data_IF_597650677711
#
_entry.id   IF_597650677711
#
_cell.length_a   1.000
_cell.length_b   1.000
_cell.length_c   1.000
_cell.angle_alpha   90.00
_cell.angle_beta   90.00
_cell.angle_gamma   90.00
#
_symmetry.space_group_name_H-M   'P 1'
#
loop_
_entity.id
_entity.type
_entity.pdbx_description
1 polymer ?
#
# COMPACT_ATOMS: atom_id res chain seq x y z
N UNK A 1 -16.51 -17.06 6.12
CA UNK A 1 -15.85 -16.12 4.79
C UNK A 1 -14.66 -15.73 5.61
N UNK A 2 -13.44 -15.55 5.43
CA UNK A 2 -12.20 -14.38 5.63
C UNK A 2 -12.45 -13.06 5.23
N UNK A 3 -12.92 -12.50 5.81
CA UNK A 3 -13.17 -10.89 5.58
C UNK A 3 -12.02 -10.20 4.77
N UNK A 4 -11.88 -10.03 3.41
CA UNK A 4 -11.16 -8.89 2.75
C UNK A 4 -11.32 -7.54 3.44
N UNK A 5 -10.12 -7.34 3.82
CA UNK A 5 -9.65 -6.05 4.39
C UNK A 5 -9.33 -5.08 3.51
N UNK A 6 -10.21 -3.56 3.19
CA UNK A 6 -9.39 -2.62 2.57
C UNK A 6 -9.23 -1.67 3.20
N UNK A 7 -7.73 -1.32 2.48
CA UNK A 7 -7.89 0.30 3.56
C UNK A 7 -7.64 1.02 2.16
N UNK A 8 -7.64 2.95 2.73
CA UNK A 8 -7.20 3.71 1.94
C UNK A 8 -6.20 4.70 2.48
N UNK A 9 -5.26 4.86 1.84
CA UNK A 9 -4.07 6.27 2.55
C UNK A 9 -4.41 6.94 2.10
N UNK A 10 -5.08 8.32 2.82
CA UNK A 10 -5.13 9.60 2.29
C UNK A 10 -3.96 10.37 2.52
N UNK A 11 -2.83 11.18 1.09
CA UNK A 11 -1.44 11.35 1.18
C UNK A 11 -0.62 10.52 1.17
N UNK A 12 -0.87 9.29 0.16
CA UNK A 12 -0.37 8.78 -0.60
C UNK A 12 1.26 8.62 -0.90
N UNK A 13 1.12 9.74 -1.52
CA UNK A 13 2.81 10.50 -2.15
C UNK A 13 3.81 10.76 -0.72
N UNK A 14 3.48 10.33 0.66
CA UNK A 14 3.90 10.66 1.35
C UNK A 14 5.22 9.33 1.39
N UNK A 15 6.54 9.87 1.61
CA UNK A 15 7.83 9.29 1.66
C UNK A 15 7.30 7.94 2.93
N UNK A 16 6.78 8.71 4.16
CA UNK A 16 6.28 6.90 5.23
C UNK A 16 5.34 6.10 4.47
N UNK A 17 4.91 5.73 3.07
CA UNK A 17 4.01 4.94 3.17
C UNK A 17 4.67 4.04 2.20
N UNK A 18 5.97 3.83 2.23
CA UNK A 18 6.83 2.56 1.61
C UNK A 18 6.90 1.53 3.46
N UNK A 19 6.61 2.69 4.28
CA UNK A 19 6.88 1.77 5.74
C UNK A 19 5.72 1.32 6.14
N UNK A 20 4.82 1.87 5.81
CA UNK A 20 3.25 1.29 6.32
C UNK A 20 3.19 0.52 5.48
N UNK A 21 3.76 0.31 4.08
CA UNK A 21 2.89 -0.97 3.35
C UNK A 21 4.04 -2.11 4.10
N UNK A 22 5.37 -1.89 4.23
CA UNK A 22 6.18 -2.61 4.96
C UNK A 22 5.90 -3.80 6.04
N UNK A 23 4.95 -2.84 6.93
CA UNK A 23 4.45 -3.41 8.39
C UNK A 23 3.34 -4.18 7.90
N UNK A 24 2.53 -3.53 7.03
CA UNK A 24 1.32 -4.76 6.01
C UNK A 24 1.64 -5.56 5.45
N UNK A 25 3.13 -6.10 4.71
CA UNK A 25 3.63 -7.35 4.33
C UNK A 25 4.19 -8.20 5.69
N UNK A 26 4.85 -7.35 6.61
CA UNK A 26 5.57 -8.00 8.05
C UNK A 26 4.30 -9.05 8.78
N UNK A 27 3.48 -8.47 8.60
CA UNK A 27 1.85 -8.69 9.90
C UNK A 27 1.15 -9.08 9.07
N UNK A 28 1.25 -9.49 7.04
CA UNK A 28 -0.15 -9.92 6.83
C UNK A 28 -0.40 -10.87 7.15
N UNK A 29 -0.09 -12.22 8.33
CA UNK A 29 -0.79 -13.34 8.86
C UNK A 29 -1.43 -12.91 9.72
N UNK A 30 -1.14 -11.73 10.30
CA UNK A 30 -2.31 -10.93 11.54
C UNK A 30 -3.26 -10.55 10.90
N UNK A 31 -2.65 -9.41 10.03
CA UNK A 31 -3.79 -8.68 9.57
C UNK A 31 -3.43 -8.75 7.79
N UNK A 32 -4.61 -9.43 7.23
CA UNK A 32 -4.53 -10.28 5.81
C UNK A 32 -5.28 -8.57 5.14
N UNK A 33 -3.98 -7.29 4.83
CA UNK A 33 -4.89 -6.49 4.29
C UNK A 33 -4.84 -6.70 2.37
N UNK A 34 -6.42 -7.09 1.90
CA UNK A 34 -6.39 -7.61 0.54
C UNK A 34 -6.18 -6.27 -0.86
N UNK A 35 -6.60 -5.27 0.16
CA UNK A 35 -6.46 -4.15 -1.04
C UNK A 35 -5.87 -2.74 -0.23
N UNK A 36 -4.86 -1.91 -0.80
CA UNK A 36 -4.51 -0.95 -0.05
C UNK A 36 -4.96 0.20 -1.65
N UNK A 37 -5.56 1.30 -0.90
CA UNK A 37 -5.39 2.43 -1.93
C UNK A 37 -4.65 3.34 -1.65
N UNK A 38 -4.21 4.01 -2.64
CA UNK A 38 -3.28 5.28 -2.11
C UNK A 38 -3.90 6.52 -3.11
N UNK A 39 -4.15 7.60 -1.83
CA UNK A 39 -4.81 8.92 -2.39
C UNK A 39 -4.36 9.88 -2.40
N UNK A 40 -4.40 11.07 -3.01
CA UNK A 40 -3.64 12.17 -3.15
C UNK A 40 -4.25 13.07 -3.75
N UNK A 41 -3.80 14.50 -3.44
CA UNK A 41 -4.44 15.76 -4.33
C UNK A 41 -4.11 15.70 -5.82
N UNK A 42 -4.23 16.67 -6.34
CA UNK A 42 -3.45 16.39 -8.05
C UNK A 42 -2.01 17.22 -7.95
N UNK A 43 -1.91 18.20 -7.30
CA UNK A 43 -0.63 18.87 -6.89
C UNK A 43 0.43 17.42 -6.39
N UNK A 44 -0.29 16.69 -5.73
CA UNK A 44 0.54 15.56 -5.07
C UNK A 44 0.87 14.09 -5.93
N UNK A 45 0.32 14.38 -6.77
CA UNK A 45 0.12 13.61 -8.15
C UNK A 45 1.41 12.89 -8.57
N UNK A 46 2.60 13.77 -8.89
CA UNK A 46 3.39 13.17 -9.36
C UNK A 46 4.38 12.31 -8.15
N UNK A 47 4.42 12.84 -6.60
CA UNK A 47 4.68 12.18 -6.07
C UNK A 47 3.95 10.75 -5.43
N UNK A 48 3.00 10.75 -5.75
CA UNK A 48 2.13 9.36 -5.71
C UNK A 48 2.52 8.57 -6.63
N UNK A 49 3.22 8.77 -7.91
CA UNK A 49 3.71 7.69 -9.02
C UNK A 49 4.34 7.34 -8.31
N UNK A 50 5.75 8.23 -8.07
CA UNK A 50 6.87 7.66 -7.41
C UNK A 50 6.32 6.57 -6.12
N UNK A 51 5.75 6.27 -5.32
CA UNK A 51 5.59 5.79 -4.00
C UNK A 51 4.77 4.72 -4.79
N UNK A 52 3.60 4.73 -5.64
CA UNK A 52 3.26 3.82 -5.69
C UNK A 52 3.87 2.70 -6.63
N UNK A 53 4.86 3.36 -7.63
CA UNK A 53 5.95 2.33 -8.49
C UNK A 53 6.76 1.51 -7.18
N UNK A 54 7.06 2.20 -6.16
CA UNK A 54 7.91 1.37 -5.12
C UNK A 54 7.02 0.81 -4.79
N UNK A 55 6.02 1.02 -3.87
CA UNK A 55 5.03 -0.09 -3.21
C UNK A 55 4.69 -1.54 -4.23
N UNK A 56 4.13 -1.18 -5.24
CA UNK A 56 4.39 -2.10 -6.50
C UNK A 56 5.05 -3.35 -6.27
N UNK A 57 6.78 -2.87 -6.64
CA UNK A 57 7.88 -3.38 -6.28
C UNK A 57 7.60 -4.43 -5.47
N UNK A 58 7.81 -3.56 -4.06
CA UNK A 58 7.78 -4.58 -2.76
C UNK A 58 6.41 -5.32 -2.77
N UNK A 59 5.31 -5.23 -2.89
CA UNK A 59 4.48 -6.19 -3.09
C UNK A 59 4.97 -7.23 -4.06
N UNK A 60 4.92 -6.91 -4.66
CA UNK A 60 5.62 -8.17 -6.16
C UNK A 60 6.60 -9.17 -5.56
N UNK A 61 8.02 -8.44 -4.69
CA UNK A 61 8.62 -9.30 -4.19
C UNK A 61 8.28 -9.94 -2.93
N UNK A 62 7.16 -9.11 -2.11
CA UNK A 62 6.97 -10.33 -0.47
C UNK A 62 6.16 -11.33 -1.16
N UNK A 63 5.27 -11.34 -2.17
CA UNK A 63 4.70 -11.97 -2.93
C UNK A 63 3.10 -12.28 -1.74
N UNK A 64 2.73 -11.82 -1.54
CA UNK A 64 1.62 -11.67 -0.54
C UNK A 64 0.38 -11.29 -1.59
N UNK A 65 -0.55 -11.54 -1.88
CA UNK A 65 -2.16 -11.21 -2.12
C UNK A 65 -2.53 -10.13 -1.88
N UNK A 66 -2.17 -9.13 -1.32
CA UNK A 66 -2.54 -7.52 -1.68
C UNK A 66 -2.35 -6.76 -2.76
N UNK A 67 -3.74 -6.35 -3.38
CA UNK A 67 -3.99 -5.21 -4.21
C UNK A 67 -3.41 -3.74 -3.76
N UNK A 68 -2.52 -3.42 -4.66
CA UNK A 68 -2.41 -1.75 -5.14
C UNK A 68 -3.11 -0.89 -5.64
#
# INVERSE_FOLDING_TARGET
MSQKLKVVTIGGGSSYTPELLEGFIKRYHELPVTELWLVDVEDGKEKLGIIYDLCQRMIDKAGVPLKL
#
